data_IF_936639311578
#
_entry.id   IF_936639311578
#
_cell.length_a   1.000
_cell.length_b   1.000
_cell.length_c   1.000
_cell.angle_alpha   90.00
_cell.angle_beta   90.00
_cell.angle_gamma   90.00
#
_symmetry.space_group_name_H-M   'P 1'
#
loop_
_entity.id
_entity.type
_entity.pdbx_description
1 polymer ?
#
# COMPACT_ATOMS: atom_id res chain seq x y z
N UNK A 1 83.31 45.61 39.95
CA UNK A 1 81.66 45.90 40.16
C UNK A 1 81.11 45.51 38.66
N UNK A 2 81.43 44.51 38.10
CA UNK A 2 81.24 43.50 36.86
C UNK A 2 80.89 42.27 36.51
N UNK A 3 80.71 41.52 38.04
CA UNK A 3 80.36 39.80 37.74
C UNK A 3 78.64 39.84 38.26
N UNK A 4 77.84 41.09 38.79
CA UNK A 4 76.40 41.04 38.61
C UNK A 4 75.48 40.69 37.49
N UNK A 5 76.10 40.91 36.44
CA UNK A 5 75.55 41.25 34.94
C UNK A 5 75.27 40.17 33.98
N UNK A 6 75.89 39.44 33.95
CA UNK A 6 76.12 37.74 33.51
C UNK A 6 75.22 36.94 34.31
N UNK A 7 74.88 37.15 35.13
CA UNK A 7 74.02 35.68 35.31
C UNK A 7 72.78 35.87 36.22
N UNK A 8 72.24 37.09 35.89
CA UNK A 8 70.83 37.25 35.64
C UNK A 8 70.41 37.49 34.19
N UNK A 9 71.35 37.61 33.10
CA UNK A 9 71.80 37.36 31.79
C UNK A 9 71.09 35.81 31.15
N UNK A 10 72.04 34.69 31.89
CA UNK A 10 71.89 33.70 31.51
C UNK A 10 70.35 32.68 32.51
N UNK A 11 69.94 33.62 33.14
CA UNK A 11 68.40 32.81 34.15
C UNK A 11 68.08 33.75 33.08
N UNK A 12 67.57 34.98 33.21
CA UNK A 12 66.59 35.65 31.64
C UNK A 12 66.42 34.70 30.74
N UNK A 13 67.73 34.09 29.77
CA UNK A 13 67.49 33.41 28.51
C UNK A 13 67.03 32.01 28.36
N UNK A 14 67.13 31.65 29.87
CA UNK A 14 66.47 30.00 30.28
C UNK A 14 65.17 30.35 30.21
N UNK A 15 64.03 31.10 30.89
CA UNK A 15 63.67 31.47 31.59
C UNK A 15 62.47 31.76 29.83
N UNK A 16 63.02 32.19 28.92
CA UNK A 16 62.39 32.47 27.21
C UNK A 16 62.58 31.48 26.91
N UNK A 17 63.79 30.76 26.88
CA UNK A 17 64.09 29.02 26.47
C UNK A 17 62.65 28.46 27.05
N UNK A 18 62.33 28.57 28.13
CA UNK A 18 61.19 27.45 28.61
C UNK A 18 60.17 27.79 28.14
N UNK A 19 59.81 29.19 28.14
CA UNK A 19 58.47 29.80 27.19
C UNK A 19 58.06 29.49 26.42
N UNK A 20 59.17 29.59 25.08
CA UNK A 20 59.16 28.89 24.04
C UNK A 20 58.90 27.77 23.80
N UNK A 21 59.69 26.67 24.87
CA UNK A 21 59.66 25.20 24.78
C UNK A 21 57.81 25.54 24.93
N UNK A 22 57.28 25.97 26.02
CA UNK A 22 56.25 25.69 26.68
C UNK A 22 54.82 26.39 25.17
N UNK A 23 55.45 27.27 24.72
CA UNK A 23 54.60 28.00 23.54
C UNK A 23 54.09 26.91 22.80
N UNK A 24 55.68 26.09 22.43
CA UNK A 24 55.43 25.29 20.97
C UNK A 24 55.04 24.02 21.61
N UNK A 25 55.27 23.36 22.91
CA UNK A 25 54.08 21.98 23.19
C UNK A 25 52.82 22.83 22.97
N UNK A 26 52.43 23.88 23.58
CA UNK A 26 50.78 24.32 23.44
C UNK A 26 50.71 24.75 22.17
N UNK A 27 50.78 25.03 20.77
CA UNK A 27 50.96 25.12 19.64
C UNK A 27 50.58 23.16 19.13
N UNK A 28 51.64 22.55 19.30
CA UNK A 28 51.85 20.88 18.97
C UNK A 28 50.51 20.49 19.82
N UNK A 29 49.81 20.71 21.03
CA UNK A 29 48.66 20.12 22.01
C UNK A 29 47.43 20.89 21.30
N UNK A 30 47.82 21.73 20.85
CA UNK A 30 46.52 22.73 20.14
C UNK A 30 46.21 21.92 18.66
N UNK A 31 47.55 21.33 17.72
CA UNK A 31 46.99 21.18 16.82
C UNK A 31 46.41 19.36 17.07
N UNK A 32 46.78 18.83 17.83
CA UNK A 32 46.30 17.83 17.92
C UNK A 32 45.00 17.50 18.58
N UNK A 33 44.30 18.40 19.07
CA UNK A 33 43.24 18.61 19.49
C UNK A 33 42.06 18.71 18.36
N UNK A 34 42.54 19.61 17.81
CA UNK A 34 42.20 19.90 16.29
C UNK A 34 41.68 18.38 15.58
N UNK A 35 43.00 17.70 15.85
CA UNK A 35 42.73 16.61 14.24
C UNK A 35 42.04 15.52 15.46
N UNK A 36 41.86 15.54 16.95
CA UNK A 36 41.23 14.57 17.73
C UNK A 36 39.71 15.28 17.36
N UNK A 37 39.64 16.38 17.49
CA UNK A 37 38.10 16.98 17.37
C UNK A 37 37.62 16.87 16.05
N UNK A 38 38.60 16.61 14.97
CA UNK A 38 37.90 16.46 13.29
C UNK A 38 37.74 14.86 13.09
N UNK A 39 38.30 14.15 13.93
CA UNK A 39 38.36 12.46 13.72
C UNK A 39 36.98 12.08 14.84
N UNK A 40 36.98 12.96 16.21
CA UNK A 40 35.44 12.67 16.53
C UNK A 40 34.09 13.32 16.12
N UNK A 41 34.01 14.30 15.04
CA UNK A 41 32.98 14.38 14.50
C UNK A 41 33.00 13.01 12.99
N UNK A 42 33.89 13.01 12.49
CA UNK A 42 33.86 11.74 11.42
C UNK A 42 33.55 10.81 12.14
N UNK A 43 33.79 10.34 13.48
CA UNK A 43 33.39 9.25 13.98
C UNK A 43 31.43 9.05 14.17
N UNK A 44 31.15 10.59 15.18
CA UNK A 44 30.14 10.55 15.60
C UNK A 44 29.39 10.12 14.19
N UNK A 45 29.62 11.46 12.64
CA UNK A 45 28.87 11.00 11.79
C UNK A 45 28.28 9.83 11.15
N UNK A 46 29.79 9.04 11.23
CA UNK A 46 29.80 7.59 10.98
C UNK A 46 28.80 6.92 11.30
N UNK A 47 28.55 7.12 13.04
CA UNK A 47 27.76 6.35 14.13
C UNK A 47 25.98 6.58 14.28
N UNK A 48 26.09 8.05 13.67
CA UNK A 48 24.56 8.42 12.79
C UNK A 48 24.12 7.72 11.59
N UNK A 49 25.02 7.54 10.78
CA UNK A 49 24.40 6.87 9.49
C UNK A 49 24.05 5.70 9.80
N UNK A 50 25.50 5.16 10.62
CA UNK A 50 24.90 3.44 11.22
C UNK A 50 23.67 3.35 12.12
N UNK A 51 22.96 4.11 12.61
CA UNK A 51 22.00 3.88 13.26
C UNK A 51 20.64 3.82 12.38
N UNK A 52 21.05 5.42 11.55
CA UNK A 52 19.90 5.59 10.28
C UNK A 52 19.57 4.32 9.44
N UNK A 53 20.86 3.54 9.28
CA UNK A 53 20.91 2.34 8.58
C UNK A 53 19.92 1.21 9.36
N UNK A 54 20.29 0.60 10.41
CA UNK A 54 20.13 -0.50 11.38
C UNK A 54 18.67 -0.06 11.49
N UNK A 55 18.08 1.57 12.04
CA UNK A 55 16.94 1.39 12.17
C UNK A 55 15.80 1.87 11.11
N UNK A 56 16.12 1.89 9.75
CA UNK A 56 15.67 2.07 8.24
C UNK A 56 15.61 0.25 7.84
N UNK A 57 17.09 -0.27 8.29
CA UNK A 57 16.43 -1.97 7.72
C UNK A 57 15.80 -2.55 8.89
N UNK A 58 15.85 -2.73 10.10
CA UNK A 58 14.79 -3.04 11.25
C UNK A 58 13.19 -2.84 10.88
N UNK A 59 12.73 -1.14 10.48
CA UNK A 59 11.86 -0.95 10.07
C UNK A 59 11.13 -1.63 8.84
N UNK A 60 12.30 -1.55 7.31
CA UNK A 60 11.25 -2.53 6.41
C UNK A 60 11.57 -3.69 6.54
N UNK A 61 12.47 -4.62 7.15
CA UNK A 61 12.23 -6.11 7.90
C UNK A 61 11.01 -6.24 8.27
N UNK A 62 10.06 -5.49 9.23
CA UNK A 62 8.75 -5.29 9.53
C UNK A 62 7.76 -5.13 8.75
N UNK A 63 8.06 -3.94 8.44
CA UNK A 63 6.90 -4.02 7.41
C UNK A 63 6.86 -5.19 5.85
N UNK A 64 8.19 -5.76 5.42
CA UNK A 64 8.18 -6.58 4.52
C UNK A 64 7.59 -7.94 5.16
N UNK A 65 8.34 -8.44 6.24
CA UNK A 65 7.50 -9.15 6.59
C UNK A 65 6.01 -9.23 7.11
N UNK A 66 5.15 -8.28 7.54
CA UNK A 66 3.95 -8.05 7.54
C UNK A 66 3.31 -8.53 5.79
N UNK A 67 3.91 -7.64 4.74
CA UNK A 67 3.22 -7.91 3.50
C UNK A 67 3.18 -8.98 3.19
N UNK A 68 4.75 -9.49 3.60
CA UNK A 68 4.23 -10.97 2.93
C UNK A 68 3.49 -12.03 3.65
N UNK A 69 2.99 -11.67 4.83
CA UNK A 69 2.49 -13.32 5.41
C UNK A 69 0.50 -12.10 4.84
N UNK A 70 0.44 -10.91 4.45
CA UNK A 70 -0.56 -10.49 3.96
C UNK A 70 -0.82 -11.08 2.40
N UNK A 71 0.05 -11.25 1.59
CA UNK A 71 0.19 -11.49 0.27
C UNK A 71 0.26 -13.26 0.46
N UNK A 72 0.61 -13.62 1.37
CA UNK A 72 0.35 -14.66 1.26
C UNK A 72 -1.09 -15.23 1.64
N UNK A 73 -1.28 -14.95 2.38
CA UNK A 73 -3.13 -15.14 3.02
C UNK A 73 -4.16 -14.96 0.85
N UNK A 74 -3.73 -13.88 0.74
CA UNK A 74 -4.46 -13.37 -0.51
C UNK A 74 -4.56 -14.27 -1.50
N UNK A 75 -3.12 -14.81 -2.00
CA UNK A 75 -2.06 -15.52 -2.65
C UNK A 75 -3.16 -17.10 -2.43
N UNK A 76 -3.47 -17.50 -0.82
CA UNK A 76 -4.08 -18.75 -0.60
C UNK A 76 -5.49 -18.36 -1.23
N UNK A 77 -6.07 -17.43 -0.76
CA UNK A 77 -7.92 -17.06 -0.75
C UNK A 77 -7.91 -16.99 -2.49
N UNK A 78 -7.05 -16.48 -3.63
CA UNK A 78 -7.56 -16.18 -4.80
C UNK A 78 -7.44 -17.73 -5.07
N UNK A 79 -6.28 -18.47 -4.56
CA UNK A 79 -6.33 -19.88 -5.11
C UNK A 79 -7.41 -20.81 -4.89
N UNK A 80 -8.17 -20.45 -3.85
CA UNK A 80 -9.39 -21.20 -2.98
C UNK A 80 -10.20 -21.04 -4.28
N UNK A 81 -10.73 -19.68 -4.56
CA UNK A 81 -11.36 -18.97 -5.45
C UNK A 81 -11.36 -19.50 -6.83
N UNK A 82 -10.25 -19.36 -7.08
CA UNK A 82 -9.91 -20.18 -8.68
C UNK A 82 -10.45 -21.96 -8.55
N UNK A 83 -10.32 -22.40 -7.55
CA UNK A 83 -10.57 -24.03 -7.42
C UNK A 83 -12.25 -23.92 -6.94
N UNK A 84 -13.23 -22.81 -6.72
CA UNK A 84 -14.33 -23.30 -6.46
C UNK A 84 -15.07 -22.92 -7.75
N UNK A 85 -14.52 -22.07 -8.84
CA UNK A 85 -14.96 -21.49 -10.07
C UNK A 85 -14.66 -22.74 -10.84
N UNK A 86 -13.31 -23.85 -10.34
CA UNK A 86 -13.39 -24.86 -11.54
C UNK A 86 -14.78 -25.85 -11.19
N UNK A 87 -14.65 -25.77 -10.10
CA UNK A 87 -15.99 -26.92 -9.49
C UNK A 87 -17.26 -26.13 -10.17
N UNK A 88 -17.17 -25.18 -9.94
CA UNK A 88 -18.80 -24.92 -10.47
C UNK A 88 -19.12 -24.77 -11.92
N UNK A 89 -17.53 -24.35 -12.89
CA UNK A 89 -17.72 -24.92 -14.25
C UNK A 89 -17.91 -26.29 -14.66
N UNK A 90 -17.08 -27.20 -14.23
CA UNK A 90 -17.48 -28.40 -14.62
C UNK A 90 -18.67 -28.64 -13.98
N UNK A 91 -19.49 -28.34 -12.77
CA UNK A 91 -20.94 -28.91 -12.85
C UNK A 91 -21.90 -28.28 -13.85
N UNK A 92 -21.51 -26.71 -13.83
CA UNK A 92 -22.39 -26.45 -15.59
C UNK A 92 -22.09 -27.29 -16.60
N UNK A 93 -21.05 -27.76 -16.91
CA UNK A 93 -20.78 -28.36 -18.19
C UNK A 93 -21.03 -29.73 -18.12
N UNK A 94 -21.46 -30.50 -17.38
CA UNK A 94 -22.21 -31.79 -16.86
C UNK A 94 -23.56 -31.83 -17.38
N UNK A 95 -24.03 -30.54 -16.48
CA UNK A 95 -25.67 -30.04 -16.61
C UNK A 95 -25.59 -29.54 -18.15
N UNK A 96 -24.83 -29.50 -18.70
CA UNK A 96 -24.53 -28.18 -20.30
C UNK A 96 -25.16 -29.90 -21.16
N UNK A 97 -24.04 -30.70 -20.85
CA UNK A 97 -24.41 -32.46 -21.92
C UNK A 97 -25.62 -33.29 -21.41
N UNK A 98 -26.04 -33.19 -20.32
CA UNK A 98 -27.13 -33.90 -20.16
C UNK A 98 -28.38 -33.10 -20.66
N UNK A 99 -28.16 -31.77 -20.72
CA UNK A 99 -29.50 -30.76 -21.86
C UNK A 99 -29.31 -31.48 -22.81
N UNK A 100 -28.02 -31.24 -23.47
CA UNK A 100 -27.85 -31.27 -24.93
C UNK A 100 -28.49 -32.63 -24.90
N UNK A 101 -28.46 -34.11 -24.04
CA UNK A 101 -28.21 -35.09 -25.10
C UNK A 101 -29.91 -35.03 -24.71
N UNK A 102 -30.83 -34.83 -24.46
CA UNK A 102 -32.47 -34.56 -24.76
C UNK A 102 -32.97 -34.70 -25.97
N UNK A 103 -32.61 -35.60 -26.77
CA UNK A 103 -33.37 -35.96 -28.21
C UNK A 103 -34.98 -35.84 -28.25
N UNK A 104 -35.54 -35.21 -27.74
CA UNK A 104 -37.04 -35.44 -27.92
C UNK A 104 -37.93 -35.98 -29.57
N UNK A 105 -36.98 -36.59 -30.77
CA UNK A 105 -37.12 -37.35 -31.72
C UNK A 105 -36.42 -38.50 -31.57
N UNK A 106 -35.90 -39.40 -30.76
CA UNK A 106 -35.90 -40.38 -30.42
C UNK A 106 -36.60 -40.91 -29.44
N UNK A 107 -37.24 -40.17 -28.67
CA UNK A 107 -38.80 -41.06 -27.68
C UNK A 107 -40.19 -41.81 -28.59
N UNK A 108 -40.27 -42.93 -28.22
CA UNK A 108 -40.76 -43.75 -28.52
C UNK A 108 -42.44 -43.20 -27.80
N UNK A 109 -43.36 -42.95 -28.80
CA UNK A 109 -44.57 -42.67 -28.33
C UNK A 109 -45.36 -43.39 -27.16
N UNK A 110 -44.77 -44.62 -26.87
CA UNK A 110 -45.78 -45.77 -25.92
C UNK A 110 -45.15 -44.75 -24.46
N UNK A 111 -43.71 -44.24 -24.60
CA UNK A 111 -43.36 -44.23 -22.95
C UNK A 111 -43.00 -42.55 -22.97
N UNK A 112 -43.77 -41.98 -23.55
CA UNK A 112 -44.14 -40.24 -23.85
C UNK A 112 -44.00 -39.61 -22.40
N UNK A 113 -44.94 -40.07 -22.16
CA UNK A 113 -45.13 -39.18 -21.02
C UNK A 113 -43.58 -39.57 -19.58
N UNK A 114 -43.64 -40.97 -19.87
CA UNK A 114 -42.24 -40.68 -18.68
C UNK A 114 -40.97 -40.19 -19.20
N UNK A 115 -40.47 -40.40 -20.55
CA UNK A 115 -39.03 -39.18 -21.45
C UNK A 115 -39.76 -38.09 -20.99
N UNK A 116 -41.09 -37.25 -20.82
CA UNK A 116 -41.33 -35.72 -21.02
C UNK A 116 -41.01 -35.44 -19.13
N UNK A 117 -41.40 -36.37 -18.29
CA UNK A 117 -41.09 -35.98 -17.04
C UNK A 117 -39.98 -36.12 -16.63
N UNK A 118 -38.85 -37.12 -16.90
CA UNK A 118 -37.38 -37.31 -17.08
C UNK A 118 -36.50 -35.75 -17.76
N UNK A 119 -37.21 -35.67 -19.04
CA UNK A 119 -36.33 -34.58 -19.51
C UNK A 119 -36.59 -32.76 -19.16
N UNK A 120 -38.01 -32.68 -18.13
CA UNK A 120 -38.68 -31.82 -17.22
C UNK A 120 -37.81 -31.88 -15.90
N UNK A 121 -37.26 -33.03 -15.14
CA UNK A 121 -36.78 -33.29 -14.30
C UNK A 121 -35.30 -32.72 -14.73
N UNK A 122 -35.10 -32.89 -15.00
CA UNK A 122 -33.30 -32.68 -15.68
C UNK A 122 -33.26 -31.36 -16.13
N UNK A 123 -33.99 -30.78 -16.48
CA UNK A 123 -33.96 -29.07 -16.95
C UNK A 123 -34.53 -28.61 -15.18
N UNK A 124 -34.98 -28.98 -14.96
CA UNK A 124 -35.48 -28.39 -13.46
C UNK A 124 -34.16 -28.60 -11.72
N UNK A 125 -33.74 -29.50 -12.26
CA UNK A 125 -32.07 -30.17 -11.58
C UNK A 125 -31.33 -28.56 -12.05
N UNK A 126 -30.86 -28.74 -13.27
CA UNK A 126 -30.18 -27.67 -13.91
C UNK A 126 -30.64 -26.34 -13.59
N UNK A 127 -31.72 -26.08 -13.65
CA UNK A 127 -31.88 -24.67 -13.38
C UNK A 127 -31.82 -24.65 -11.47
N UNK A 128 -32.43 -25.61 -10.89
CA UNK A 128 -31.82 -25.38 -9.49
C UNK A 128 -30.06 -25.46 -9.25
N UNK A 129 -30.15 -26.03 -9.78
CA UNK A 129 -27.73 -26.10 -9.42
C UNK A 129 -27.25 -24.62 -10.21
N UNK A 130 -28.30 -23.91 -11.34
CA UNK A 130 -27.62 -23.03 -11.89
C UNK A 130 -27.86 -21.73 -10.59
N UNK A 131 -28.86 -21.45 -9.95
CA UNK A 131 -29.86 -20.76 -9.21
C UNK A 131 -28.81 -20.46 -7.52
N UNK A 132 -28.40 -21.89 -7.48
CA UNK A 132 -27.73 -22.49 -6.22
C UNK A 132 -26.18 -21.83 -6.52
N UNK A 133 -25.72 -22.50 -7.72
CA UNK A 133 -24.37 -21.38 -7.78
C UNK A 133 -24.08 -20.77 -8.20
N UNK A 134 -24.99 -19.45 -8.83
CA UNK A 134 -25.02 -18.03 -9.16
C UNK A 134 -25.45 -17.36 -7.46
N UNK A 135 -25.95 -18.20 -6.46
CA UNK A 135 -25.59 -17.57 -5.22
C UNK A 135 -24.69 -17.27 -4.35
N UNK A 136 -24.29 -18.56 -4.73
CA UNK A 136 -22.75 -18.74 -3.72
C UNK A 136 -21.89 -18.16 -4.24
N UNK A 137 -21.85 -18.01 -5.85
CA UNK A 137 -20.65 -17.28 -6.56
C UNK A 137 -20.75 -15.67 -5.66
N UNK A 138 -22.17 -15.34 -5.96
CA UNK A 138 -22.28 -13.74 -5.37
C UNK A 138 -22.04 -13.85 -4.07
N UNK A 139 -22.44 -14.56 -3.06
CA UNK A 139 -22.38 -14.50 -1.67
C UNK A 139 -20.48 -14.27 -1.49
N UNK A 140 -19.23 -15.05 -2.31
CA UNK A 140 -18.19 -15.35 -1.74
C UNK A 140 -17.52 -13.58 -2.65
N UNK A 141 -18.41 -13.59 -3.62
CA UNK A 141 -17.96 -11.82 -3.96
C UNK A 141 -17.89 -10.61 -3.08
N UNK A 142 -18.77 -10.71 -2.64
CA UNK A 142 -19.42 -9.72 -1.50
C UNK A 142 -18.45 -9.54 -0.33
N UNK A 143 -17.71 -10.87 0.18
CA UNK A 143 -17.27 -11.09 1.76
C UNK A 143 -16.08 -10.44 1.11
N UNK A 144 -15.33 -10.82 -0.01
CA UNK A 144 -13.80 -10.29 -0.13
C UNK A 144 -13.97 -8.59 -0.36
N UNK A 145 -15.24 -7.67 -0.65
CA UNK A 145 -15.13 -6.65 -0.68
C UNK A 145 -15.16 -6.17 1.18
N UNK A 146 -15.52 -7.00 1.86
CA UNK A 146 -15.56 -6.11 2.96
C UNK A 146 -14.31 -6.43 3.73
N UNK A 147 -12.90 -7.64 3.41
CA UNK A 147 -12.32 -8.06 4.30
C UNK A 147 -10.62 -7.03 3.63
N UNK A 148 -10.45 -6.91 2.33
CA UNK A 148 -10.01 -6.35 1.47
C UNK A 148 -9.66 -4.91 2.17
N UNK A 149 -9.45 -4.40 3.63
CA UNK A 149 -9.10 -3.35 3.50
C UNK A 149 -7.06 -2.83 4.07
N UNK A 150 -6.81 -3.32 3.14
CA UNK A 150 -5.03 -3.49 3.62
C UNK A 150 -5.06 -2.04 4.65
N UNK A 151 -4.79 -1.65 5.70
CA UNK A 151 -4.22 -0.66 6.53
C UNK A 151 -3.39 0.02 5.43
N UNK A 152 -4.02 1.31 4.89
CA UNK A 152 -2.86 2.15 4.48
C UNK A 152 -2.33 2.87 5.61
N UNK A 153 -1.26 3.13 5.72
CA UNK A 153 -1.12 3.95 6.75
C UNK A 153 -1.22 5.13 6.35
N UNK A 154 -2.09 5.88 6.80
CA UNK A 154 -2.32 7.29 6.75
C UNK A 154 -2.02 7.47 8.35
N UNK A 155 -0.48 7.94 8.65
CA UNK A 155 -0.81 8.82 10.10
C UNK A 155 -1.48 10.23 10.07
N UNK A 156 -2.77 10.10 10.80
CA UNK A 156 -3.12 11.14 11.52
C UNK A 156 -5.05 10.82 11.90
N UNK A 157 -4.77 11.05 12.90
CA UNK A 157 -5.67 11.43 14.12
C UNK A 157 -7.25 11.05 13.02
N UNK A 158 -8.01 9.86 13.49
CA UNK A 158 -9.29 9.85 13.83
C UNK A 158 -9.67 8.23 13.88
N UNK A 159 -10.98 8.51 14.89
CA UNK A 159 -11.39 7.19 15.77
C UNK A 159 -12.34 6.40 14.31
N UNK A 160 -12.60 5.15 14.69
CA UNK A 160 -13.14 4.24 13.53
C UNK A 160 -15.13 4.26 13.39
N UNK A 161 -15.22 5.07 12.55
CA UNK A 161 -16.92 4.73 12.62
C UNK A 161 -17.06 3.62 10.70
N UNK A 162 -18.19 3.06 10.51
CA UNK A 162 -18.46 2.42 9.43
C UNK A 162 -19.24 2.97 8.49
N UNK A 163 -18.74 3.87 8.14
CA UNK A 163 -19.63 4.80 7.44
C UNK A 163 -19.67 5.54 5.90
N UNK A 164 -18.33 4.08 5.02
CA UNK A 164 -18.23 4.64 3.96
C UNK A 164 -19.22 4.24 2.52
N UNK A 165 -19.73 3.32 3.25
CA UNK A 165 -20.84 2.86 1.80
C UNK A 165 -21.66 3.80 1.13
N UNK A 166 -22.37 4.72 2.00
CA UNK A 166 -22.93 5.98 1.94
C UNK A 166 -22.08 6.95 0.97
N UNK A 167 -21.14 7.57 1.52
CA UNK A 167 -20.32 8.74 1.38
C UNK A 167 -19.74 8.40 0.09
N UNK A 168 -18.78 7.03 -0.46
CA UNK A 168 -18.37 6.69 -1.73
C UNK A 168 -19.51 6.94 -2.62
N UNK A 169 -20.57 6.33 -2.59
CA UNK A 169 -21.47 6.54 -3.64
C UNK A 169 -22.68 7.47 -3.77
N UNK A 170 -22.39 8.24 -2.65
CA UNK A 170 -22.72 9.72 -3.05
C UNK A 170 -21.81 10.79 -3.41
N UNK A 171 -20.34 10.01 -3.23
CA UNK A 171 -19.34 10.88 -4.15
C UNK A 171 -19.14 10.30 -5.82
N UNK A 172 -19.35 9.23 -5.96
CA UNK A 172 -19.22 8.91 -7.44
C UNK A 172 -20.43 9.22 -7.82
N UNK A 173 -21.80 9.56 -7.49
CA UNK A 173 -22.96 10.32 -7.76
C UNK A 173 -22.70 11.72 -8.17
N UNK A 174 -21.85 12.35 -7.24
CA UNK A 174 -21.74 14.25 -7.81
C UNK A 174 -20.14 14.00 -8.56
N UNK A 175 -19.41 13.15 -8.91
CA UNK A 175 -18.48 13.04 -9.82
C UNK A 175 -18.86 12.76 -11.20
N UNK A 176 -19.88 12.41 -11.23
CA UNK A 176 -20.64 11.98 -12.48
C UNK A 176 -21.46 13.39 -13.43
N UNK A 177 -21.96 14.06 -11.94
CA UNK A 177 -22.92 15.03 -12.60
C UNK A 177 -22.15 16.55 -12.60
N UNK A 178 -21.32 16.27 -11.96
CA UNK A 178 -20.25 17.31 -11.94
C UNK A 178 -19.96 17.86 -13.72
N UNK A 179 -19.72 17.42 -14.54
CA UNK A 179 -19.51 17.82 -16.03
C UNK A 179 -20.53 18.48 -16.49
N UNK A 180 -22.08 17.86 -16.41
CA UNK A 180 -23.13 18.36 -16.47
C UNK A 180 -23.70 19.64 -15.41
N UNK A 181 -23.04 19.77 -15.08
CA UNK A 181 -23.65 20.62 -13.91
C UNK A 181 -22.71 22.17 -14.72
N UNK A 182 -21.26 21.93 -14.73
CA UNK A 182 -20.65 22.44 -15.32
C UNK A 182 -20.96 23.47 -16.71
N UNK A 183 -21.06 22.73 -18.10
CA UNK A 183 -21.75 22.84 -18.98
C UNK A 183 -23.12 23.50 -18.73
N UNK A 184 -23.98 23.34 -17.50
CA UNK A 184 -25.16 24.27 -17.53
C UNK A 184 -24.97 25.67 -17.11
N UNK A 185 -23.56 25.78 -15.89
CA UNK A 185 -23.43 27.00 -15.81
C UNK A 185 -23.69 27.82 -16.91
N UNK A 186 -22.11 27.31 -17.64
CA UNK A 186 -20.90 27.87 -18.74
C UNK A 186 -22.17 28.48 -19.79
N UNK A 187 -23.37 27.38 -20.39
CA UNK A 187 -24.38 28.06 -20.75
C UNK A 187 -25.30 29.23 -20.66
N UNK A 188 -25.34 29.10 -19.11
CA UNK A 188 -26.32 29.95 -18.50
C UNK A 188 -25.59 31.61 -18.37
N UNK A 189 -24.18 31.57 -18.47
CA UNK A 189 -23.09 32.76 -18.19
C UNK A 189 -23.08 33.16 -19.97
N UNK A 190 -23.41 32.54 -20.79
CA UNK A 190 -23.20 33.10 -22.15
C UNK A 190 -24.67 33.17 -22.43
N UNK A 191 -25.74 32.38 -22.05
CA UNK A 191 -27.37 33.25 -22.09
C UNK A 191 -27.78 34.43 -21.55
N UNK A 192 -26.87 34.61 -20.28
CA UNK A 192 -26.86 36.05 -19.38
C UNK A 192 -26.27 37.20 -20.15
N UNK A 193 -24.80 36.91 -20.80
CA UNK A 193 -24.17 37.61 -21.26
C UNK A 193 -25.16 37.92 -23.14
N UNK A 194 -25.50 37.08 -23.70
CA UNK A 194 -26.04 37.59 -25.10
C UNK A 194 -27.41 38.30 -24.81
N UNK A 195 -28.25 37.80 -23.85
CA UNK A 195 -29.37 38.92 -23.49
C UNK A 195 -28.57 40.18 -22.06
N UNK A 196 -28.15 40.14 -21.65
CA UNK A 196 -27.71 41.63 -22.08
C UNK A 196 -26.97 42.20 -23.23
N UNK A 197 -26.43 41.96 -23.94
CA UNK A 197 -26.24 42.01 -25.22
C UNK A 197 -27.46 42.93 -26.06
N UNK A 198 -27.82 41.94 -26.36
CA UNK A 198 -29.07 42.43 -27.30
C UNK A 198 -30.29 43.24 -26.51
N UNK A 199 -30.16 43.89 -25.19
CA UNK A 199 -31.00 44.88 -24.61
C UNK A 199 -30.23 46.16 -24.21
#
# INVERSE_FOLDING_TARGET
MLELNEADGDTTEQIDSQVQRAQEQLLQLKRQQEQIEKQKRELEELGRRQEELDRGRAEMTDKLTRSLVVLEREAYDAQKKMEQLRATRESFGQHLELLESIDAKTWNPSDLNKELSRALSTVDDARTEYSQQRSRLQANSNEEHHEVSLPLTSSGYETPAPANTFAQWLQIGLAFTLPLILFGIIALVIFLTMTRAVR
#
